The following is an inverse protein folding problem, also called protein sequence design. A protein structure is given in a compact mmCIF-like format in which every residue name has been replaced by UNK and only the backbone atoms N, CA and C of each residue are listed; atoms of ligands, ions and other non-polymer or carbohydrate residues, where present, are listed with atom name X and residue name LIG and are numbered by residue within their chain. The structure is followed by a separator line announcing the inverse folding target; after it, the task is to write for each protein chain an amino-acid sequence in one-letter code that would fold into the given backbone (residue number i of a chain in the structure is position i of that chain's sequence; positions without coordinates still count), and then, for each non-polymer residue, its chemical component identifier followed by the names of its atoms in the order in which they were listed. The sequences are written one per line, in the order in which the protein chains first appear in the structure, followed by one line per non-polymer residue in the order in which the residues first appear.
data_IF_334575246955
#
_entry.id   IF_334575246955
#
_cell.length_a   1.000
_cell.length_b   1.000
_cell.length_c   1.000
_cell.angle_alpha   90.00
_cell.angle_beta   90.00
_cell.angle_gamma   90.00
#
_symmetry.space_group_name_H-M   'P 1'
#
loop_
_entity.id
_entity.type
_entity.pdbx_description
1 polymer ?
#
# COMPACT_ATOMS: atom_id res chain seq x y z
N UNK A 1 -5.51 -23.10 9.51
CA UNK A 1 -5.14 -22.66 10.34
C UNK A 1 -6.37 -20.76 10.88
N UNK A 2 -7.30 -21.10 10.52
CA UNK A 2 -8.10 -20.09 10.81
C UNK A 2 -8.50 -18.57 12.04
N UNK A 3 -7.74 -17.47 11.73
CA UNK A 3 -7.62 -16.67 13.51
C UNK A 3 -9.27 -16.07 13.48
N UNK A 4 -10.01 -17.12 13.87
CA UNK A 4 -11.10 -16.48 14.96
C UNK A 4 -10.85 -15.79 16.14
N UNK A 5 -10.39 -14.30 15.31
CA UNK A 5 -10.40 -13.38 16.65
C UNK A 5 -11.54 -12.53 17.25
N UNK A 6 -11.72 -13.55 18.71
CA UNK A 6 -12.96 -12.99 19.37
C UNK A 6 -13.16 -11.63 19.14
N UNK A 7 -14.95 -11.36 19.05
CA UNK A 7 -15.36 -10.23 19.14
C UNK A 7 -15.41 -9.10 20.26
N UNK A 8 -14.79 -8.81 21.31
CA UNK A 8 -14.18 -8.38 22.10
C UNK A 8 -12.81 -7.00 22.18
N UNK A 9 -13.08 -6.34 20.63
CA UNK A 9 -11.85 -5.23 20.92
C UNK A 9 -11.47 -4.94 22.26
N UNK A 10 -10.76 -4.26 22.35
CA UNK A 10 -9.78 -3.66 24.24
C UNK A 10 -10.95 -2.60 24.22
N UNK A 11 -10.78 -2.12 24.74
CA UNK A 11 -11.46 -0.96 25.02
C UNK A 11 -11.04 0.51 24.52
N UNK A 12 -9.38 0.20 25.07
CA UNK A 12 -8.83 1.08 23.97
C UNK A 12 -8.77 1.18 22.52
N UNK A 13 -9.19 -0.29 22.00
CA UNK A 13 -8.87 0.01 20.41
C UNK A 13 -10.95 0.93 20.11
N UNK A 14 -11.90 0.91 20.83
CA UNK A 14 -12.95 1.37 21.26
C UNK A 14 -12.56 2.46 21.26
N UNK A 15 -12.18 3.33 22.09
CA UNK A 15 -12.38 4.80 22.65
C UNK A 15 -11.12 5.39 21.58
N UNK A 16 -10.37 4.91 20.67
CA UNK A 16 -9.35 5.02 19.38
C UNK A 16 -10.94 5.15 18.07
N UNK A 17 -11.36 4.98 17.94
CA UNK A 17 -11.91 4.12 16.64
C UNK A 17 -13.35 5.42 16.83
N UNK A 18 -13.90 5.56 18.35
CA UNK A 18 -14.62 7.64 18.86
C UNK A 18 -14.18 8.11 18.09
N UNK A 19 -12.81 8.10 18.74
CA UNK A 19 -12.59 9.42 18.45
C UNK A 19 -11.78 10.20 16.94
N UNK A 20 -11.59 8.48 16.43
CA UNK A 20 -11.20 8.65 14.93
C UNK A 20 -12.33 9.39 14.14
N UNK A 21 -13.97 8.45 14.36
CA UNK A 21 -14.88 9.66 14.17
C UNK A 21 -15.63 10.33 14.75
N UNK A 22 -15.15 11.20 15.23
CA UNK A 22 -15.51 12.07 16.08
C UNK A 22 -14.68 13.48 15.17
N UNK A 23 -13.29 13.15 14.94
CA UNK A 23 -12.40 13.67 14.14
C UNK A 23 -12.83 13.94 12.63
N UNK A 24 -13.23 12.80 12.50
CA UNK A 24 -14.18 12.86 10.91
C UNK A 24 -15.33 13.16 10.51
N UNK A 25 -16.04 13.63 11.76
CA UNK A 25 -17.03 14.21 11.39
C UNK A 25 -17.59 16.04 11.63
N UNK A 26 -16.43 16.59 12.88
CA UNK A 26 -15.60 17.69 12.84
C UNK A 26 -15.52 18.08 11.76
N UNK A 27 -14.19 17.38 10.86
CA UNK A 27 -13.75 17.99 9.48
C UNK A 27 -14.58 17.65 8.31
N UNK A 28 -15.53 16.59 8.32
CA UNK A 28 -16.66 17.33 7.75
C UNK A 28 -17.76 18.71 7.76
N UNK A 29 -18.57 18.86 8.93
CA UNK A 29 -18.83 19.87 9.35
C UNK A 29 -17.90 21.31 9.34
N UNK A 30 -16.70 20.95 9.72
CA UNK A 30 -16.25 22.59 9.75
C UNK A 30 -15.11 22.74 8.15
N UNK A 31 -14.93 21.99 7.86
CA UNK A 31 -13.95 21.75 6.36
C UNK A 31 -14.65 22.40 5.22
N UNK A 32 -13.97 22.69 4.09
CA UNK A 32 -14.48 22.25 2.85
C UNK A 32 -13.61 21.42 2.32
N UNK A 33 -14.09 19.81 1.95
CA UNK A 33 -13.55 19.13 1.03
C UNK A 33 -13.13 20.19 -0.24
N UNK A 34 -11.90 19.74 -0.71
CA UNK A 34 -11.01 20.62 -2.06
C UNK A 34 -11.32 19.12 -3.03
N UNK A 35 -10.67 18.11 -2.31
CA UNK A 35 -10.15 17.04 -3.15
C UNK A 35 -10.76 15.78 -2.92
N UNK A 36 -11.42 14.97 -3.64
CA UNK A 36 -11.59 13.05 -3.39
C UNK A 36 -10.83 12.97 -4.22
N UNK A 37 -9.71 11.67 -4.07
CA UNK A 37 -9.04 10.54 -5.11
C UNK A 37 -9.81 9.19 -4.62
N UNK A 38 -9.64 8.73 -5.92
CA UNK A 38 -9.69 7.06 -5.70
C UNK A 38 -11.72 6.44 -4.70
N UNK A 39 -12.45 7.67 -4.85
CA UNK A 39 -13.53 7.78 -4.15
C UNK A 39 -13.16 7.00 -2.00
N UNK A 40 -12.12 7.59 -2.05
CA UNK A 40 -11.75 6.60 -0.49
C UNK A 40 -11.98 7.79 0.22
N UNK A 41 -13.08 8.32 0.92
CA UNK A 41 -13.54 9.15 2.30
C UNK A 41 -13.46 8.58 2.95
N UNK A 42 -13.11 9.59 4.54
CA UNK A 42 -12.97 9.75 5.04
C UNK A 42 -14.01 9.77 6.75
N UNK A 43 -14.89 8.05 5.74
CA UNK A 43 -15.53 7.83 6.55
C UNK A 43 -16.05 6.15 7.19
N UNK A 44 -17.02 5.79 8.12
CA UNK A 44 -17.05 4.54 8.49
C UNK A 44 -18.16 3.86 7.57
N UNK A 45 -17.99 2.40 7.26
CA UNK A 45 -18.90 1.85 6.75
C UNK A 45 -19.41 1.12 7.56
N UNK A 46 -20.71 0.83 7.55
CA UNK A 46 -21.75 -0.07 8.30
C UNK A 46 -21.81 -1.60 7.25
N UNK A 47 -21.47 -2.49 8.58
CA UNK A 47 -21.44 -3.99 7.76
C UNK A 47 -22.13 -4.71 8.94
N UNK A 48 -23.04 -5.42 8.25
CA UNK A 48 -23.94 -6.59 8.65
C UNK A 48 -22.71 -7.74 8.73
N UNK A 49 -22.76 -8.05 10.25
CA UNK A 49 -21.63 -9.73 10.65
C UNK A 49 -22.39 -9.99 11.44
N UNK A 50 -23.29 -11.45 11.20
CA UNK A 50 -23.78 -12.32 12.27
C UNK A 50 -24.97 -11.49 13.15
N UNK A 51 -25.37 -11.12 12.76
CA UNK A 51 -27.23 -10.13 13.03
C UNK A 51 -26.74 -9.36 13.94
N UNK A 52 -25.10 -8.67 13.57
CA UNK A 52 -25.13 -7.08 14.40
C UNK A 52 -24.64 -6.00 13.41
N UNK A 53 -25.06 -4.70 13.75
CA UNK A 53 -24.55 -3.74 12.94
C UNK A 53 -22.96 -3.35 13.20
N UNK A 54 -22.04 -3.30 12.67
CA UNK A 54 -20.68 -2.79 12.78
C UNK A 54 -19.73 -1.87 12.33
N UNK A 55 -19.96 -0.83 12.51
CA UNK A 55 -18.90 0.26 12.19
C UNK A 55 -17.52 -0.65 11.40
N UNK A 56 -16.77 -0.16 10.26
CA UNK A 56 -15.64 -0.70 9.62
C UNK A 56 -15.07 0.77 9.83
N UNK A 57 -14.20 1.06 10.11
CA UNK A 57 -13.20 1.78 9.64
C UNK A 57 -12.82 1.97 7.96
N UNK A 58 -12.51 3.07 7.56
CA UNK A 58 -11.88 3.18 6.27
C UNK A 58 -10.19 2.73 6.45
N UNK A 59 -9.96 1.98 5.07
CA UNK A 59 -8.81 0.93 5.21
C UNK A 59 -7.51 1.83 5.04
N UNK A 60 -8.10 2.78 4.12
CA UNK A 60 -7.70 4.40 3.37
C UNK A 60 -8.22 5.61 3.07
N UNK A 61 -7.53 6.98 3.32
CA UNK A 61 -8.10 7.95 3.15
C UNK A 61 -7.57 8.66 2.04
N UNK A 62 -8.11 9.26 0.78
CA UNK A 62 -7.30 10.11 0.35
C UNK A 62 -8.34 11.47 -0.52
N UNK A 63 -8.39 12.51 0.48
CA UNK A 63 -9.31 13.21 0.98
C UNK A 63 -8.28 14.33 1.61
N UNK A 64 -8.68 15.84 0.42
CA UNK A 64 -7.80 16.85 1.15
C UNK A 64 -9.01 17.71 1.45
N UNK A 65 -8.98 18.10 2.53
CA UNK A 65 -9.78 19.33 3.50
C UNK A 65 -9.26 20.78 3.44
N UNK A 66 -10.07 21.97 3.58
CA UNK A 66 -10.01 23.37 3.52
C UNK A 66 -10.17 23.63 4.95
N UNK A 67 -9.31 23.67 5.90
CA UNK A 67 -10.20 24.39 7.27
C UNK A 67 -9.71 25.59 7.71
N UNK A 68 -10.47 27.01 8.01
CA UNK A 68 -9.73 28.01 9.09
C UNK A 68 -9.16 27.63 9.95
N UNK A 69 -8.08 28.58 10.45
CA UNK A 69 -6.79 28.48 10.69
C UNK A 69 -7.61 28.45 12.26
N UNK A 70 -8.56 28.94 13.01
CA UNK A 70 -9.29 28.28 14.20
C UNK A 70 -9.43 26.84 14.52
N UNK A 71 -10.40 26.34 13.12
CA UNK A 71 -10.63 25.29 13.33
C UNK A 71 -9.53 23.49 12.64
N UNK A 72 -8.35 24.36 12.07
CA UNK A 72 -7.27 23.85 12.09
C UNK A 72 -6.78 23.27 13.07
N UNK A 73 -6.33 23.97 13.71
CA UNK A 73 -5.53 23.88 15.72
C UNK A 73 -6.54 23.13 16.14
N UNK A 74 -8.07 23.31 16.35
CA UNK A 74 -8.94 22.12 17.21
C UNK A 74 -8.72 20.97 16.23
N UNK A 75 -8.85 20.46 15.15
CA UNK A 75 -8.49 19.36 14.31
C UNK A 75 -7.18 18.87 15.12
N UNK A 76 -5.97 19.46 15.10
CA UNK A 76 -4.95 18.60 15.80
C UNK A 76 -4.64 18.43 16.66
N UNK A 77 -5.74 19.09 17.60
CA UNK A 77 -5.40 18.86 18.89
C UNK A 77 -6.34 17.25 18.78
N UNK A 78 -7.35 17.53 17.79
CA UNK A 78 -8.44 16.24 17.93
C UNK A 78 -7.91 14.85 17.37
N UNK A 79 -6.68 15.15 16.55
CA UNK A 79 -5.87 14.12 15.88
C UNK A 79 -4.76 13.86 17.04
N UNK A 80 -4.24 14.62 17.57
CA UNK A 80 -3.22 14.78 19.03
C UNK A 80 -3.58 13.47 19.91
N UNK A 81 -5.06 13.65 20.01
CA UNK A 81 -5.54 13.11 21.34
C UNK A 81 -5.79 11.11 20.81
N UNK A 82 -6.08 11.43 19.26
CA UNK A 82 -6.50 10.22 18.77
C UNK A 82 -5.23 9.24 18.17
N UNK A 83 -3.94 9.91 18.19
CA UNK A 83 -2.72 9.22 17.99
C UNK A 83 -2.57 9.05 18.88
N UNK A 84 -2.49 9.63 20.27
CA UNK A 84 -2.67 9.17 21.57
C UNK A 84 -3.28 7.65 22.18
N UNK A 85 -4.63 7.73 21.71
CA UNK A 85 -5.32 6.57 22.36
C UNK A 85 -4.98 5.05 20.90
N UNK A 86 -4.60 5.65 20.18
CA UNK A 86 -3.95 4.56 18.78
C UNK A 86 -2.62 4.01 19.30
N UNK A 87 -1.78 4.92 20.20
CA UNK A 87 -0.52 4.14 20.27
C UNK A 87 -0.67 3.21 22.26
N UNK A 88 -1.92 3.63 22.53
CA UNK A 88 -2.34 3.01 23.78
C UNK A 88 -2.31 1.61 23.15
N UNK A 89 -3.74 1.31 22.27
CA UNK A 89 -4.49 0.32 21.89
C UNK A 89 -3.32 -0.35 20.83
N UNK A 90 -2.16 0.30 20.50
CA UNK A 90 -1.21 -1.01 20.28
C UNK A 90 -0.20 -1.39 21.28
N UNK A 91 0.20 -0.66 21.81
CA UNK A 91 0.85 -1.25 23.25
C UNK A 91 0.18 -2.36 23.73
N UNK A 92 -1.19 -2.14 23.91
CA UNK A 92 -1.93 -3.36 24.73
C UNK A 92 -1.76 -4.54 24.15
N UNK A 93 -1.85 -4.56 22.37
CA UNK A 93 -1.53 -5.33 21.46
C UNK A 93 0.01 -6.37 21.52
N UNK A 94 0.90 -5.58 22.57
CA UNK A 94 2.59 -5.63 22.05
C UNK A 94 2.64 -5.29 20.47
N UNK A 95 2.00 -4.77 19.81
CA UNK A 95 2.38 -3.84 18.85
C UNK A 95 3.09 -2.69 18.89
N UNK A 96 4.31 -2.09 18.42
CA UNK A 96 5.19 -1.41 18.22
C UNK A 96 5.13 -0.90 17.05
N UNK A 97 4.36 0.47 15.96
CA UNK A 97 4.18 0.70 14.78
C UNK A 97 5.51 2.09 14.89
N UNK A 98 5.95 1.69 14.08
CA UNK A 98 7.11 2.97 13.12
C UNK A 98 6.61 3.74 12.39
N UNK A 99 5.40 3.77 12.35
CA UNK A 99 4.77 4.95 11.16
C UNK A 99 3.11 4.44 10.95
N UNK A 100 2.44 6.03 11.24
CA UNK A 100 1.02 5.83 11.33
C UNK A 100 0.60 5.39 10.14
N UNK A 101 -0.68 4.75 10.13
CA UNK A 101 -1.30 4.48 8.78
C UNK A 101 -1.76 5.88 7.87
N UNK A 102 -2.19 5.22 6.44
CA UNK A 102 -2.16 6.70 5.76
C UNK A 102 -3.55 7.36 6.06
N UNK A 103 -4.88 6.62 6.74
CA UNK A 103 -5.63 7.69 7.03
C UNK A 103 -5.49 8.43 8.04
N UNK A 104 -4.59 8.42 9.15
CA UNK A 104 -4.33 9.76 9.89
C UNK A 104 -4.08 10.96 9.46
N UNK A 105 -4.62 11.71 9.90
CA UNK A 105 -4.61 13.16 9.50
C UNK A 105 -3.03 13.65 9.04
N UNK A 106 -2.70 14.65 7.71
CA UNK A 106 -1.77 14.95 7.91
C UNK A 106 -2.01 16.48 7.69
N UNK A 107 -1.78 17.41 8.83
CA UNK A 107 -1.82 18.90 9.11
C UNK A 107 -0.95 19.63 8.62
N UNK A 108 -1.18 20.72 7.64
CA UNK A 108 -0.47 21.88 7.41
C UNK A 108 -1.39 23.17 6.83
N UNK A 109 -0.11 23.94 7.39
CA UNK A 109 -0.73 25.60 7.63
C UNK A 109 -0.20 26.34 6.54
N UNK A 110 -0.92 27.46 6.21
CA UNK A 110 -0.10 28.13 5.20
C UNK A 110 -0.22 27.77 3.74
N UNK A 111 -1.06 27.29 3.49
CA UNK A 111 -0.62 26.39 2.48
C UNK A 111 -1.33 27.01 1.18
N UNK A 112 -0.34 27.53 0.30
CA UNK A 112 -0.61 28.05 -0.94
C UNK A 112 -1.30 27.44 -2.25
N UNK A 113 -0.26 26.35 -2.20
CA UNK A 113 -0.63 25.05 -3.50
C UNK A 113 -0.59 23.43 -2.80
N UNK A 114 -1.35 22.47 -3.42
CA UNK A 114 -1.07 21.50 -3.65
C UNK A 114 -0.83 20.90 -5.19
N UNK A 115 0.15 19.94 -5.33
CA UNK A 115 0.59 19.38 -6.33
C UNK A 115 0.65 17.70 -6.14
N UNK A 116 -0.85 17.12 -6.80
CA UNK A 116 -0.90 15.63 -6.55
C UNK A 116 0.28 14.99 -7.85
N UNK A 117 0.39 13.72 -7.58
CA UNK A 117 1.63 13.46 -8.18
C UNK A 117 1.12 11.88 -8.15
N UNK A 118 0.86 11.09 -9.09
CA UNK A 118 0.22 9.62 -9.41
C UNK A 118 1.77 8.92 -9.76
N UNK A 119 1.89 8.14 -9.51
CA UNK A 119 2.72 7.28 -10.06
C UNK A 119 3.04 5.70 -10.09
N UNK A 120 3.48 4.66 -10.71
CA UNK A 120 2.72 3.31 -10.62
C UNK A 120 4.30 2.78 -8.87
N UNK A 121 3.22 1.62 -8.67
CA UNK A 121 3.63 1.84 -6.89
C UNK A 121 4.70 0.25 -7.35
N UNK A 122 6.15 0.41 -6.85
CA UNK A 122 6.54 -1.32 -7.22
C UNK A 122 6.86 -1.95 -5.93
N UNK A 123 6.71 -2.78 -5.57
CA UNK A 123 6.95 -3.65 -4.41
C UNK A 123 8.69 -4.76 -5.16
N UNK A 124 9.43 -4.33 -4.19
CA UNK A 124 10.75 -5.01 -4.50
C UNK A 124 11.07 -6.07 -3.26
N UNK A 125 11.59 -7.60 -3.42
CA UNK A 125 12.03 -7.91 -2.37
C UNK A 125 13.06 -8.57 -3.08
N UNK A 126 14.17 -9.42 -1.66
CA UNK A 126 14.93 -10.33 -1.85
C UNK A 126 14.70 -11.59 -1.79
N UNK A 127 14.63 -12.63 -2.75
CA UNK A 127 14.41 -14.29 -2.63
C UNK A 127 15.41 -14.64 -1.69
N UNK A 128 14.99 -15.33 -0.51
CA UNK A 128 16.26 -16.41 -0.12
C UNK A 128 16.26 -17.69 -0.31
N UNK A 129 17.15 -18.67 -0.31
CA UNK A 129 17.32 -20.33 -0.27
C UNK A 129 16.02 -20.68 0.28
N UNK A 130 15.43 -20.33 1.38
CA UNK A 130 14.83 -20.64 2.31
C UNK A 130 13.51 -19.58 2.50
N UNK A 131 12.55 -20.18 2.51
CA UNK A 131 11.69 -19.12 3.14
C UNK A 131 9.89 -20.14 2.64
N UNK A 132 9.04 -19.18 2.81
CA UNK A 132 7.41 -19.25 2.15
C UNK A 132 7.43 -19.20 0.51
N UNK A 133 6.36 -19.80 -0.06
CA UNK A 133 6.49 -19.75 -1.26
C UNK A 133 6.28 -18.43 -1.52
N UNK A 134 6.84 -17.85 -2.88
CA UNK A 134 6.80 -16.51 -3.54
C UNK A 134 5.31 -16.10 -4.52
N UNK A 135 5.09 -15.43 -4.98
CA UNK A 135 4.20 -15.15 -5.98
C UNK A 135 5.21 -14.44 -6.83
N UNK A 136 4.57 -14.91 -7.87
CA UNK A 136 5.23 -15.26 -9.18
C UNK A 136 4.71 -14.38 -10.49
N UNK A 137 3.32 -14.74 -10.28
CA UNK A 137 2.70 -14.10 -11.30
C UNK A 137 1.04 -14.01 -10.56
N UNK A 138 -0.03 -12.71 -11.24
CA UNK A 138 -1.07 -12.41 -10.48
C UNK A 138 -1.92 -12.19 -11.42
N UNK A 139 -3.36 -12.61 -11.26
CA UNK A 139 -4.65 -12.74 -12.63
C UNK A 139 -5.68 -12.27 -11.82
N UNK A 140 -6.37 -11.07 -12.43
CA UNK A 140 -7.82 -10.56 -11.83
C UNK A 140 -8.87 -11.60 -12.42
N UNK A 141 -9.36 -11.96 -11.78
CA UNK A 141 -10.70 -12.86 -11.35
C UNK A 141 -11.50 -12.34 -12.54
N UNK A 142 -11.66 -12.26 -14.21
CA UNK A 142 -12.90 -12.07 -14.84
C UNK A 142 -13.01 -13.82 -15.16
N UNK A 143 -13.82 -14.18 -15.75
CA UNK A 143 -14.48 -15.64 -16.22
C UNK A 143 -12.98 -15.96 -17.59
N UNK A 144 -12.43 -15.43 -17.98
CA UNK A 144 -11.45 -15.39 -19.01
C UNK A 144 -10.09 -16.18 -18.69
N UNK A 145 -9.60 -16.06 -17.59
CA UNK A 145 -8.28 -16.00 -17.25
C UNK A 145 -8.46 -17.63 -16.37
N UNK A 146 -8.72 -17.99 -16.47
CA UNK A 146 -8.68 -19.95 -15.82
C UNK A 146 -7.86 -20.53 -16.42
N UNK A 147 -7.88 -20.61 -17.96
CA UNK A 147 -7.49 -21.38 -19.50
C UNK A 147 -5.94 -20.56 -19.02
N UNK A 148 -6.14 -19.07 -18.71
CA UNK A 148 -4.28 -18.77 -18.93
C UNK A 148 -3.67 -19.15 -17.57
N UNK A 149 -4.28 -19.20 -16.68
CA UNK A 149 -3.30 -19.19 -15.25
C UNK A 149 -3.48 -21.35 -15.21
N UNK A 150 -3.94 -21.55 -15.88
CA UNK A 150 -3.60 -23.27 -15.98
C UNK A 150 -2.72 -23.67 -17.32
N UNK A 151 -2.40 -22.32 -18.68
CA UNK A 151 -1.55 -22.23 -19.69
C UNK A 151 0.00 -22.44 -18.75
N UNK A 152 -0.06 -21.23 -18.00
CA UNK A 152 0.87 -20.45 -17.48
C UNK A 152 1.35 -22.19 -15.66
N UNK A 153 0.63 -22.14 -15.33
CA UNK A 153 1.01 -23.65 -14.23
C UNK A 153 1.79 -24.76 -15.32
N UNK A 154 1.38 -25.50 -16.51
CA UNK A 154 1.59 -26.50 -17.05
C UNK A 154 2.76 -25.73 -17.63
N UNK A 155 3.13 -24.52 -17.85
CA UNK A 155 4.59 -24.23 -18.80
C UNK A 155 5.64 -24.27 -17.57
N UNK A 156 5.45 -23.45 -16.34
CA UNK A 156 6.20 -23.97 -15.08
C UNK A 156 6.67 -25.51 -14.94
N UNK A 157 5.96 -25.98 -14.90
CA UNK A 157 5.82 -27.64 -14.41
C UNK A 157 6.53 -28.12 -15.62
N UNK A 158 6.44 -27.89 -16.75
CA UNK A 158 7.42 -28.18 -17.85
C UNK A 158 8.94 -27.63 -18.21
N UNK A 159 9.13 -26.58 -17.07
CA UNK A 159 10.21 -26.01 -17.19
C UNK A 159 11.08 -26.64 -15.47
N UNK A 160 10.29 -27.39 -14.97
CA UNK A 160 10.41 -28.33 -13.23
C UNK A 160 10.04 -27.86 -12.20
N UNK A 161 8.82 -26.73 -12.50
CA UNK A 161 8.91 -25.42 -11.46
C UNK A 161 7.74 -26.00 -10.55
N UNK A 162 7.47 -26.45 -9.55
CA UNK A 162 6.26 -26.91 -9.15
C UNK A 162 4.97 -25.59 -8.49
N UNK A 163 4.15 -24.95 -9.51
CA UNK A 163 3.55 -24.34 -9.26
C UNK A 163 2.39 -24.72 -8.59
N UNK A 164 1.62 -23.35 -7.51
CA UNK A 164 0.10 -23.71 -6.53
C UNK A 164 -0.18 -22.58 -6.86
N UNK A 165 -1.60 -22.61 -7.04
CA UNK A 165 -2.13 -21.41 -7.17
C UNK A 165 -2.84 -21.36 -5.69
N UNK A 166 -3.20 -19.84 -5.96
CA UNK A 166 -4.33 -19.31 -4.16
C UNK A 166 -4.82 -18.19 -4.63
N UNK A 167 -6.04 -18.20 -3.95
CA UNK A 167 -7.10 -17.11 -4.30
C UNK A 167 -6.53 -16.16 -2.65
N UNK A 168 -6.57 -14.56 -3.80
CA UNK A 168 -6.58 -13.68 -2.61
C UNK A 168 -7.57 -12.30 -3.13
N UNK A 169 -7.53 -11.85 -2.19
CA UNK A 169 -8.28 -10.23 -2.74
C UNK A 169 -7.21 -9.43 -3.04
N UNK A 170 -7.29 -8.43 -3.83
CA UNK A 170 -5.97 -7.10 -3.84
C UNK A 170 -7.12 -5.88 -4.41
N UNK A 171 -6.99 -5.05 -3.61
CA UNK A 171 -7.99 -3.46 -3.86
C UNK A 171 -9.15 -3.82 -3.24
N UNK A 172 -9.81 -5.31 -3.32
CA UNK A 172 -11.16 -5.29 -2.98
C UNK A 172 -11.53 -6.32 -4.02
N UNK A 173 -10.79 -6.33 -4.81
CA UNK A 173 -10.95 -7.59 -6.32
C UNK A 173 -10.74 -8.69 -5.98
N UNK A 174 -11.42 -9.40 -6.60
CA UNK A 174 -10.86 -11.46 -6.15
C UNK A 174 -10.01 -11.30 -7.40
N UNK A 175 -8.82 -12.19 -7.11
CA UNK A 175 -7.22 -12.37 -7.93
C UNK A 175 -6.82 -13.77 -7.41
N UNK A 176 -6.20 -14.49 -8.21
CA UNK A 176 -5.81 -15.66 -7.99
C UNK A 176 -3.63 -15.10 -8.44
N UNK A 177 -2.43 -16.03 -7.61
CA UNK A 177 -1.79 -15.68 -7.96
C UNK A 177 -1.30 -17.07 -8.23
N UNK A 178 -0.09 -17.37 -8.85
CA UNK A 178 0.89 -18.57 -8.22
C UNK A 178 2.00 -18.43 -7.76
N UNK A 179 2.62 -19.18 -6.92
CA UNK A 179 3.44 -19.82 -6.09
C UNK A 179 4.28 -20.18 -6.37
N UNK A 180 5.44 -20.01 -6.06
CA UNK A 180 7.28 -21.15 -6.53
C UNK A 180 7.63 -21.32 -5.31
N UNK A 181 8.51 -22.26 -5.34
CA UNK A 181 9.24 -22.49 -4.01
C UNK A 181 10.47 -21.48 -4.59
N UNK A 182 10.77 -20.71 -3.69
CA UNK A 182 12.30 -19.94 -3.45
C UNK A 182 13.50 -20.56 -4.41
N UNK A 183 13.85 -22.08 -4.10
CA UNK A 183 14.61 -22.81 -4.34
C UNK A 183 14.55 -23.23 -5.48
N UNK A 184 13.15 -23.35 -6.35
CA UNK A 184 13.07 -23.81 -7.88
C UNK A 184 13.17 -23.21 -8.38
N UNK A 185 12.91 -21.74 -7.98
CA UNK A 185 13.35 -19.93 -9.30
C UNK A 185 15.18 -20.18 -9.24
N UNK A 186 15.07 -20.06 -8.07
CA UNK A 186 17.05 -20.01 -7.82
C UNK A 186 17.81 -21.11 -8.93
N UNK A 187 17.22 -22.27 -8.77
CA UNK A 187 17.85 -23.48 -9.45
C UNK A 187 17.83 -23.28 -11.15
N UNK A 188 16.03 -22.71 -11.44
CA UNK A 188 16.23 -22.63 -12.86
C UNK A 188 16.95 -21.52 -13.23
N UNK A 189 16.99 -20.11 -12.56
CA UNK A 189 18.02 -19.47 -13.13
C UNK A 189 19.38 -19.29 -13.20
N UNK A 190 20.07 -20.73 -12.10
CA UNK A 190 21.17 -20.72 -11.96
C UNK A 190 21.89 -20.13 -11.00
N UNK A 191 21.19 -19.71 -10.00
CA UNK A 191 21.67 -18.58 -8.97
C UNK A 191 21.78 -19.44 -7.71
N UNK A 192 22.67 -20.26 -7.79
CA UNK A 192 22.90 -21.38 -6.62
C UNK A 192 23.38 -20.41 -5.23
N UNK A 193 24.54 -19.20 -5.87
CA UNK A 193 24.95 -18.60 -4.66
C UNK A 193 25.25 -16.74 -4.67
N UNK A 194 24.39 -16.53 -5.58
CA UNK A 194 23.95 -15.05 -6.20
C UNK A 194 22.15 -14.68 -5.41
N UNK A 195 22.00 -13.12 -5.52
CA UNK A 195 20.87 -12.85 -4.77
C UNK A 195 20.07 -12.66 -6.20
N UNK A 196 18.52 -13.27 -5.90
CA UNK A 196 17.11 -13.18 -6.75
C UNK A 196 16.73 -11.73 -6.40
N UNK A 197 16.60 -10.83 -7.42
CA UNK A 197 15.33 -9.92 -6.57
C UNK A 197 14.63 -9.97 -7.47
N UNK A 198 13.29 -9.71 -6.60
CA UNK A 198 12.13 -9.76 -7.20
C UNK A 198 11.39 -8.42 -7.06
N UNK A 199 10.81 -8.12 -8.18
CA UNK A 199 9.99 -7.05 -8.54
C UNK A 199 8.46 -6.89 -9.33
N UNK A 200 7.62 -5.99 -8.46
CA UNK A 200 6.33 -6.42 -9.11
C UNK A 200 5.79 -4.87 -9.13
N UNK A 201 4.29 -4.26 -9.93
CA UNK A 201 3.45 -3.14 -9.30
C UNK A 201 2.68 -3.82 -8.62
N UNK A 202 2.79 -3.14 -7.42
CA UNK A 202 1.86 -3.18 -6.11
C UNK A 202 1.05 -1.91 -6.32
N UNK A 203 0.67 -1.34 -7.20
CA UNK A 203 -0.68 -0.74 -7.59
C UNK A 203 -0.35 0.78 -7.56
N UNK A 204 -0.65 2.06 -7.15
CA UNK A 204 -0.61 2.99 -7.76
C UNK A 204 -0.25 3.71 -5.88
N UNK A 205 0.96 4.66 -6.25
CA UNK A 205 1.28 5.36 -5.44
C UNK A 205 1.18 6.98 -5.25
N UNK A 206 0.33 7.55 -4.75
CA UNK A 206 -0.43 8.98 -4.61
C UNK A 206 0.71 9.98 -3.77
N UNK A 207 1.19 10.72 -4.40
CA UNK A 207 2.33 11.63 -3.57
C UNK A 207 1.92 13.27 -3.68
N UNK A 208 1.73 13.56 -2.33
CA UNK A 208 1.41 15.39 -3.08
C UNK A 208 2.74 16.14 -2.45
N UNK A 209 3.08 17.33 -3.17
CA UNK A 209 4.15 18.65 -2.86
C UNK A 209 3.21 19.47 -2.13
N UNK A 210 2.93 19.71 -0.77
CA UNK A 210 2.41 20.76 0.02
C UNK A 210 3.38 22.16 -0.25
N UNK A 211 2.68 23.28 -0.75
CA UNK A 211 3.73 24.85 -0.96
C UNK A 211 2.86 25.40 0.26
N UNK A 212 4.27 25.71 0.97
CA UNK A 212 3.86 26.37 2.28
C UNK A 212 4.42 27.88 1.99
N UNK A 213 4.16 28.86 1.25
CA UNK A 213 4.71 29.91 1.03
C UNK A 213 6.29 29.64 0.16
N UNK A 214 7.38 29.75 0.27
CA UNK A 214 8.49 28.97 0.02
C UNK A 214 9.68 27.70 -0.06
N UNK A 215 8.66 27.23 1.20
CA UNK A 215 8.80 25.34 1.68
C UNK A 215 8.11 24.85 0.47
N UNK A 216 8.77 23.43 0.46
CA UNK A 216 7.96 22.49 -0.31
C UNK A 216 7.97 21.19 0.36
N UNK A 217 6.82 20.68 0.83
CA UNK A 217 7.03 19.42 1.88
C UNK A 217 6.42 18.14 0.43
N UNK A 218 7.34 16.90 0.97
CA UNK A 218 6.60 15.90 0.04
C UNK A 218 5.72 15.30 1.10
N UNK A 219 5.13 14.55 0.71
CA UNK A 219 4.22 13.73 1.65
C UNK A 219 3.51 12.66 0.94
N UNK A 220 2.65 11.47 1.38
CA UNK A 220 2.16 10.67 0.91
C UNK A 220 0.46 11.25 0.89
N UNK A 221 -0.35 11.07 -0.43
CA UNK A 221 -1.56 11.77 -0.20
C UNK A 221 -2.54 10.72 0.76
N UNK A 222 -2.61 10.84 1.74
CA UNK A 222 -3.92 10.59 2.97
C UNK A 222 -4.96 11.38 2.86
N UNK A 223 -5.32 11.30 4.30
CA UNK A 223 -5.88 12.11 4.54
C UNK A 223 -5.32 13.84 5.17
N UNK A 224 -5.82 15.09 4.24
CA UNK A 224 -4.66 16.25 4.14
C UNK A 224 -6.03 17.27 4.87
N UNK A 225 -5.26 17.68 5.77
CA UNK A 225 -6.17 19.06 6.46
C UNK A 225 -4.72 19.99 6.17
N UNK A 226 -5.57 21.23 5.69
CA UNK A 226 -4.72 22.17 5.47
C UNK A 226 -5.54 23.48 5.64
N UNK A 227 -4.74 24.59 6.34
CA UNK A 227 -5.21 26.44 6.59
C UNK A 227 -4.78 26.81 5.31
N UNK A 228 -5.46 27.91 4.27
CA UNK A 228 -5.01 28.72 3.42
C UNK A 228 -5.88 28.96 2.39
N UNK A 229 -5.67 29.72 1.47
CA UNK A 229 -6.42 29.42 0.01
C UNK A 229 -5.80 28.80 -0.84
N UNK A 230 -5.47 27.75 -1.61
CA UNK A 230 -5.03 26.78 -2.22
C UNK A 230 -5.66 26.00 -3.30
N UNK A 231 -5.31 25.78 -4.53
CA UNK A 231 -5.45 25.05 -5.51
C UNK A 231 -5.07 23.75 -5.25
N UNK A 232 -5.30 22.55 -5.77
CA UNK A 232 -4.88 21.54 -5.50
C UNK A 232 -5.27 20.88 -7.33
N UNK A 233 -3.62 20.56 -7.63
CA UNK A 233 -3.34 20.39 -9.39
C UNK A 233 -2.90 19.14 -9.63
N UNK A 234 -3.10 18.35 -10.19
CA UNK A 234 -2.67 16.99 -10.68
C UNK A 234 -1.50 17.25 -11.78
N UNK A 235 -0.42 16.75 -10.90
CA UNK A 235 1.05 16.85 -12.08
C UNK A 235 0.93 15.62 -12.56
N UNK A 236 1.55 16.01 -13.99
CA UNK A 236 1.99 14.67 -14.67
C UNK A 236 2.33 13.59 -14.45
N UNK A 237 2.08 12.32 -14.48
CA UNK A 237 2.73 11.29 -13.65
C UNK A 237 4.45 11.73 -14.28
N UNK A 238 5.50 11.26 -13.33
CA UNK A 238 6.60 11.45 -14.05
C UNK A 238 7.33 9.89 -14.45
N UNK A 239 7.82 9.83 -15.67
CA UNK A 239 8.45 8.72 -16.05
C UNK A 239 8.74 7.35 -15.23
N UNK A 240 8.52 6.65 -14.91
CA UNK A 240 9.41 5.59 -13.90
C UNK A 240 10.41 5.87 -14.06
N UNK A 241 11.11 6.82 -12.51
CA UNK A 241 12.46 6.51 -12.22
C UNK A 241 13.21 5.11 -12.10
N UNK A 242 14.36 5.22 -13.34
CA UNK A 242 14.99 3.62 -13.28
C UNK A 242 15.36 3.25 -11.92
N UNK A 243 14.58 1.89 -11.44
CA UNK A 243 14.78 1.96 -9.86
C UNK A 243 16.44 1.10 -10.22
N UNK A 244 17.16 1.46 -8.79
CA UNK A 244 18.69 0.62 -9.53
C UNK A 244 18.80 -0.97 -9.46
N UNK A 245 17.55 -1.36 -9.55
CA UNK A 245 17.25 -2.84 -9.81
C UNK A 245 17.04 -2.93 -11.42
N UNK A 246 16.64 -1.97 -12.15
CA UNK A 246 16.51 -1.97 -13.40
C UNK A 246 17.88 -1.41 -14.14
N UNK A 247 19.03 -0.36 -13.17
CA UNK A 247 19.94 0.40 -14.05
C UNK A 247 20.88 -0.61 -13.42
N UNK A 248 20.97 -1.88 -12.55
CA UNK A 248 22.76 -2.34 -12.57
C UNK A 248 22.30 -3.68 -12.19
N UNK A 249 21.26 -4.43 -13.29
CA UNK A 249 20.77 -5.86 -12.67
C UNK A 249 20.58 -6.37 -14.43
N UNK A 250 21.18 -7.73 -14.77
CA UNK A 250 20.73 -8.66 -15.81
C UNK A 250 19.43 -8.94 -15.35
N UNK A 251 18.49 -8.71 -16.21
CA UNK A 251 17.01 -9.21 -16.23
C UNK A 251 17.07 -10.47 -16.61
N UNK A 252 15.97 -11.64 -15.78
CA UNK A 252 15.91 -12.69 -15.82
C UNK A 252 14.29 -13.01 -16.14
N UNK A 253 14.26 -13.84 -16.98
CA UNK A 253 12.77 -14.29 -17.90
C UNK A 253 13.16 -15.82 -17.99
N UNK A 254 11.34 -16.31 -17.93
CA UNK A 254 11.03 -17.84 -18.05
C UNK A 254 11.39 -17.99 -19.65
N UNK A 255 11.62 -19.00 -20.02
CA UNK A 255 11.87 -19.39 -21.82
C UNK A 255 10.16 -19.33 -21.85
N UNK A 256 10.04 -18.49 -23.53
CA UNK A 256 9.40 -18.45 -24.01
C UNK A 256 7.98 -17.59 -23.41
N UNK A 257 8.89 -16.91 -21.91
CA UNK A 257 8.15 -15.86 -21.70
C UNK A 257 6.68 -16.64 -20.55
N UNK A 258 6.20 -15.79 -19.48
CA UNK A 258 5.09 -15.86 -18.51
C UNK A 258 3.75 -15.25 -19.10
N UNK A 259 2.56 -15.34 -19.01
CA UNK A 259 1.71 -14.82 -19.28
C UNK A 259 0.59 -14.34 -18.16
N UNK A 260 0.65 -12.96 -17.62
CA UNK A 260 -0.06 -12.22 -16.39
C UNK A 260 0.86 -10.97 -16.15
N UNK A 261 0.31 -10.50 -15.42
CA UNK A 261 1.07 -9.47 -14.83
C UNK A 261 2.12 -10.21 -13.51
N UNK A 262 3.27 -10.62 -14.00
CA UNK A 262 4.91 -11.17 -13.68
C UNK A 262 5.33 -10.55 -12.70
N UNK A 263 5.82 -11.14 -11.72
CA UNK A 263 7.07 -10.53 -11.20
C UNK A 263 8.28 -10.33 -12.14
N UNK A 264 8.66 -9.06 -12.04
CA UNK A 264 10.20 -9.46 -12.73
C UNK A 264 11.23 -9.87 -11.61
N UNK A 265 11.91 -10.52 -12.73
CA UNK A 265 13.03 -11.14 -11.64
C UNK A 265 14.68 -10.16 -12.71
N UNK A 266 15.44 -10.71 -11.77
CA UNK A 266 16.67 -9.40 -11.89
C UNK A 266 17.89 -10.35 -10.86
N UNK A 267 18.75 -10.87 -11.99
CA UNK A 267 20.39 -11.22 -11.23
C UNK A 267 20.81 -9.76 -10.39
N UNK A 268 21.01 -9.88 -9.48
CA UNK A 268 21.92 -8.96 -8.65
C UNK A 268 23.80 -9.49 -8.68
N UNK A 269 23.70 -8.16 -9.47
CA UNK A 269 25.22 -7.77 -9.21
C UNK A 269 25.83 -8.09 -7.78
N UNK A 270 26.49 -8.76 -7.49
CA UNK A 270 27.95 -8.30 -6.34
C UNK A 270 28.52 -6.88 -6.56
N UNK A 271 27.98 -6.04 -5.46
CA UNK A 271 29.42 -4.77 -5.45
C UNK A 271 30.41 -5.59 -5.38
N UNK A 272 31.73 -5.44 -6.20
CA UNK A 272 32.60 -5.63 -6.08
C UNK A 272 33.23 -4.48 -5.14
N UNK A 273 33.45 -3.83 -3.91
CA UNK A 273 33.81 -3.05 -3.23
C UNK A 273 35.38 -2.82 -4.13
N UNK A 274 35.52 -2.43 -4.67
CA UNK A 274 36.99 -1.94 -5.12
C UNK A 274 37.60 -1.13 -3.70
N UNK A 275 38.11 -2.53 -2.94
CA UNK A 275 39.11 -1.53 -1.98
C UNK A 275 40.56 -1.05 -2.22
N UNK A 276 40.15 0.64 -2.66
CA UNK A 276 41.41 1.61 -2.62
C UNK A 276 41.62 1.74 -1.14
#
# INVERSE_FOLDING_TARGET
MGYEMSLKRSEQWNKFYAMERQLFDFVADNGQLVRTIDDKPAEYVISHRYQSLIYVPPESIRQVYRLDANKLSEAKDKANAMILEYTKAMAEDNKVSKRLPARFPQIFSGVTKINIQTNEAYSSFLVRTYGDPLPIARYFTNKTQEDTINKAVCKLRALGINAIVLDSTVTGEQAKYIFVQPNELLKYFGLQDEELRCRRSSGTQYRAFVYQGKEKVRTNIGYLLCEGDFDVYDTLPQEPRSHKTELCKTQLTFDGGLIGQHVEFYRAEIETVDED
#
